data_IF_249343554353
#
_entry.id   IF_249343554353
#
_cell.length_a   1.000
_cell.length_b   1.000
_cell.length_c   1.000
_cell.angle_alpha   90.00
_cell.angle_beta   90.00
_cell.angle_gamma   90.00
#
_symmetry.space_group_name_H-M   'P 1'
#
loop_
_entity.id
_entity.type
_entity.pdbx_description
1 polymer ?
#
# COMPACT_ATOMS: atom_id res chain seq x y z
N UNK A 1 5.13 1.61 35.81
CA UNK A 1 4.22 1.86 34.45
C UNK A 1 4.55 2.15 33.63
N UNK A 2 4.91 1.21 32.44
CA UNK A 2 4.97 1.35 30.83
C UNK A 2 4.40 2.50 30.45
N UNK A 3 4.50 3.49 29.89
CA UNK A 3 3.82 4.15 29.03
C UNK A 3 3.92 3.73 28.15
N UNK A 4 2.81 3.15 26.89
CA UNK A 4 3.06 3.07 25.52
C UNK A 4 3.09 4.22 24.77
N UNK A 5 4.49 3.70 24.40
CA UNK A 5 4.56 5.12 23.18
C UNK A 5 4.33 5.41 21.95
N UNK A 6 3.10 4.29 21.73
CA UNK A 6 2.39 4.25 20.69
C UNK A 6 0.97 4.19 21.07
N UNK A 7 0.01 4.78 20.50
CA UNK A 7 -1.34 4.95 20.76
C UNK A 7 -1.95 3.76 20.19
N UNK A 8 -3.49 3.25 20.80
CA UNK A 8 -3.73 1.57 20.47
C UNK A 8 -4.04 1.60 19.51
N UNK A 9 -4.80 2.41 18.07
CA UNK A 9 -5.05 2.69 16.93
C UNK A 9 -3.67 3.09 16.07
N UNK A 10 -2.68 3.40 16.49
CA UNK A 10 -1.66 2.98 15.97
C UNK A 10 -1.20 2.13 16.10
N UNK A 11 -0.78 1.03 16.75
CA UNK A 11 -0.84 -0.08 17.47
C UNK A 11 -1.22 -1.45 16.43
N UNK A 12 -2.99 -1.21 16.22
CA UNK A 12 -3.74 -1.90 15.67
C UNK A 12 -3.60 -1.92 13.98
N UNK A 13 -3.12 -0.38 13.81
CA UNK A 13 -2.31 -0.35 12.05
C UNK A 13 -0.98 -1.33 11.73
N UNK A 14 -0.14 -0.65 12.80
CA UNK A 14 1.10 -1.67 12.87
C UNK A 14 0.78 -3.00 12.75
N UNK A 15 0.01 -3.76 13.17
CA UNK A 15 -0.51 -5.06 13.48
C UNK A 15 -1.06 -5.64 12.29
N UNK A 16 -1.72 -4.76 11.48
CA UNK A 16 -2.20 -4.97 10.13
C UNK A 16 -1.26 -4.77 8.89
N UNK A 17 -0.28 -4.15 9.63
CA UNK A 17 0.76 -3.97 8.33
C UNK A 17 1.89 -5.25 8.39
N UNK A 18 2.19 -5.46 9.54
CA UNK A 18 3.21 -6.94 10.12
C UNK A 18 2.35 -7.75 9.54
N UNK A 19 0.77 -8.07 9.59
CA UNK A 19 0.06 -9.23 9.10
C UNK A 19 -0.13 -9.49 7.57
N UNK A 20 0.21 -8.56 7.17
CA UNK A 20 0.03 -7.81 5.79
C UNK A 20 1.64 -8.48 5.10
N UNK A 21 2.66 -8.57 5.79
CA UNK A 21 3.83 -9.14 5.18
C UNK A 21 4.51 -10.53 4.75
N UNK A 22 3.73 -11.09 4.98
CA UNK A 22 4.00 -12.92 4.74
C UNK A 22 3.11 -12.91 3.07
N UNK A 23 1.93 -11.62 3.22
CA UNK A 23 1.51 -12.26 1.75
C UNK A 23 2.14 -11.33 0.93
N UNK A 24 2.49 -10.40 1.08
CA UNK A 24 3.61 -9.67 0.38
C UNK A 24 4.79 -10.44 -0.32
N UNK A 25 5.25 -10.85 0.48
CA UNK A 25 6.13 -11.99 0.34
C UNK A 25 6.08 -13.25 -0.62
N UNK A 26 4.92 -13.43 -0.43
CA UNK A 26 4.44 -14.42 -1.30
C UNK A 26 4.21 -14.13 -2.69
N UNK A 27 3.23 -13.43 -2.86
CA UNK A 27 3.25 -12.56 -3.57
C UNK A 27 4.19 -11.96 -5.31
N UNK A 28 5.55 -11.42 -3.93
CA UNK A 28 6.75 -11.19 -4.61
C UNK A 28 7.53 -12.43 -4.92
N UNK A 29 7.38 -13.55 -4.55
CA UNK A 29 8.12 -14.92 -4.50
C UNK A 29 7.50 -15.57 -5.91
N UNK A 30 6.26 -15.36 -6.05
CA UNK A 30 5.30 -16.14 -7.08
C UNK A 30 5.86 -16.42 -8.31
N UNK A 31 5.99 -17.08 -9.04
CA UNK A 31 6.52 -17.85 -10.20
C UNK A 31 7.78 -17.10 -10.24
N UNK A 32 8.56 -18.29 -8.96
CA UNK A 32 10.10 -17.33 -9.18
C UNK A 32 10.42 -15.85 -9.00
N UNK A 33 9.89 -15.23 -8.72
CA UNK A 33 9.50 -13.50 -8.52
C UNK A 33 9.29 -13.24 -9.85
N UNK A 34 8.71 -13.79 -10.94
CA UNK A 34 8.19 -13.30 -11.84
C UNK A 34 8.23 -11.40 -11.57
N UNK A 35 7.02 -11.15 -10.59
CA UNK A 35 6.72 -9.72 -10.39
C UNK A 35 7.89 -8.44 -10.04
N UNK A 36 9.23 -9.31 -9.95
CA UNK A 36 10.26 -8.24 -9.80
C UNK A 36 11.18 -8.64 -10.97
N UNK A 37 11.12 -10.01 -11.47
CA UNK A 37 12.14 -10.58 -12.24
C UNK A 37 11.99 -10.04 -14.17
N UNK A 38 10.21 -10.18 -13.78
CA UNK A 38 9.85 -10.08 -15.70
C UNK A 38 10.18 -8.60 -16.11
N UNK A 39 10.02 -7.47 -14.62
CA UNK A 39 10.28 -6.34 -14.89
C UNK A 39 11.39 -6.14 -14.91
N UNK A 40 12.55 -7.51 -14.73
CA UNK A 40 14.02 -6.69 -14.98
C UNK A 40 14.97 -5.62 -14.53
N UNK A 41 15.49 -4.87 -15.97
CA UNK A 41 16.03 -3.68 -15.62
C UNK A 41 15.42 -2.46 -15.36
N UNK A 42 13.73 -2.35 -15.91
CA UNK A 42 12.70 -1.54 -15.49
C UNK A 42 12.56 -1.14 -13.68
N UNK A 43 12.27 -2.74 -13.21
CA UNK A 43 12.40 -2.41 -11.73
C UNK A 43 13.37 -2.23 -11.21
N UNK A 44 14.56 -2.92 -11.40
CA UNK A 44 15.97 -1.71 -10.97
C UNK A 44 16.14 -0.59 -11.14
N UNK A 45 16.20 0.00 -12.38
CA UNK A 45 15.43 1.61 -12.76
C UNK A 45 14.60 2.14 -11.40
N UNK A 46 13.23 1.63 -11.85
CA UNK A 46 12.03 1.96 -10.65
C UNK A 46 12.64 1.54 -9.32
N UNK A 47 13.23 1.22 -8.52
CA UNK A 47 13.34 1.11 -7.44
C UNK A 47 14.33 2.39 -6.92
N UNK A 48 15.07 2.61 -7.37
CA UNK A 48 15.84 4.32 -7.79
C UNK A 48 14.65 5.12 -7.54
N UNK A 49 13.40 5.33 -7.91
CA UNK A 49 13.00 6.37 -8.11
C UNK A 49 11.76 6.24 -7.30
N UNK A 50 11.35 5.04 -6.66
CA UNK A 50 10.70 4.51 -5.39
C UNK A 50 10.53 6.07 -4.04
N UNK A 51 11.92 5.82 -3.71
CA UNK A 51 11.98 6.92 -2.71
C UNK A 51 10.90 8.39 -3.13
N UNK A 52 11.18 8.51 -4.22
CA UNK A 52 11.09 10.09 -4.23
C UNK A 52 9.45 9.92 -4.66
N UNK A 53 9.03 8.64 -5.70
CA UNK A 53 7.57 8.64 -5.88
C UNK A 53 6.49 8.21 -4.82
N UNK A 54 7.29 7.95 -3.55
CA UNK A 54 6.44 8.07 -2.31
C UNK A 54 6.74 9.10 -1.46
N UNK A 55 7.31 9.99 -1.53
CA UNK A 55 7.86 11.59 -1.14
C UNK A 55 6.39 12.14 -2.29
N UNK A 56 6.52 11.94 -3.51
CA UNK A 56 5.90 12.95 -4.49
C UNK A 56 4.26 12.88 -4.15
N UNK A 57 4.01 11.22 -4.12
CA UNK A 57 2.66 10.91 -3.74
C UNK A 57 2.12 10.96 -2.45
N UNK A 58 2.92 10.82 -1.59
CA UNK A 58 2.71 10.92 -0.01
C UNK A 58 2.45 12.39 0.71
N UNK A 59 3.01 13.29 -0.17
CA UNK A 59 3.12 14.81 0.46
C UNK A 59 2.21 15.49 1.05
N UNK A 60 0.71 15.19 0.56
CA UNK A 60 -0.17 15.62 1.40
C UNK A 60 -0.77 14.69 2.42
N UNK A 61 -0.33 13.58 2.18
CA UNK A 61 -0.51 12.33 3.24
C UNK A 61 0.10 12.79 4.61
N UNK A 62 1.13 12.83 4.52
CA UNK A 62 2.27 12.75 5.63
C UNK A 62 1.90 14.15 6.52
N UNK A 63 1.18 15.02 6.44
CA UNK A 63 0.31 15.88 7.43
C UNK A 63 -0.80 15.34 8.38
N UNK A 64 -1.51 14.66 7.43
CA UNK A 64 -2.54 14.22 8.37
C UNK A 64 -2.83 12.55 8.86
N UNK A 65 -1.16 11.58 7.90
CA UNK A 65 -1.16 10.73 8.82
C UNK A 65 -0.31 10.64 10.50
N UNK A 66 0.38 11.65 10.30
CA UNK A 66 1.17 12.30 11.90
C UNK A 66 0.24 12.74 12.46
N UNK A 67 -1.27 13.03 12.57
CA UNK A 67 -1.57 13.73 13.55
C UNK A 67 -3.14 12.96 13.57
N UNK A 68 -3.58 12.34 12.50
CA UNK A 68 -4.94 11.78 12.76
C UNK A 68 -5.13 10.29 12.87
N UNK A 69 -5.91 9.78 13.89
CA UNK A 69 -6.45 8.83 14.37
C UNK A 69 -7.21 8.15 12.26
N UNK A 70 -7.02 6.70 12.09
CA UNK A 70 -7.58 6.38 10.78
C UNK A 70 -9.30 6.04 10.85
N UNK A 71 -9.88 5.89 12.42
CA UNK A 71 -11.10 6.27 12.62
C UNK A 71 -11.83 7.46 12.37
N UNK A 72 -11.20 8.55 12.66
CA UNK A 72 -11.24 9.75 12.37
C UNK A 72 -11.36 10.44 10.56
N UNK A 73 -11.11 9.21 9.78
CA UNK A 73 -11.38 9.75 8.04
C UNK A 73 -12.31 10.34 7.91
N UNK A 74 -12.51 11.60 7.45
CA UNK A 74 -13.85 11.93 6.97
C UNK A 74 -13.29 12.07 5.23
N UNK A 75 -14.42 12.57 4.47
CA UNK A 75 -14.43 12.22 2.60
C UNK A 75 -13.31 13.09 2.09
N UNK A 76 -12.74 13.98 3.16
CA UNK A 76 -11.56 14.37 2.52
C UNK A 76 -10.24 13.92 2.37
N UNK A 77 -10.48 13.60 3.59
CA UNK A 77 -8.97 12.25 3.98
C UNK A 77 -9.17 11.08 2.98
N UNK A 78 -10.37 10.61 3.10
CA UNK A 78 -10.45 9.66 2.02
C UNK A 78 -10.66 9.84 0.42
N UNK A 79 -10.67 10.95 -0.06
CA UNK A 79 -9.75 11.57 -1.16
C UNK A 79 -8.72 11.40 -1.28
N UNK A 80 -8.01 11.95 -0.72
CA UNK A 80 -6.87 12.00 -0.83
C UNK A 80 -5.99 10.61 -0.41
N UNK A 81 -6.37 9.97 0.49
CA UNK A 81 -6.05 8.74 0.49
C UNK A 81 -6.30 7.64 -1.20
N UNK A 82 -7.46 8.09 -1.75
CA UNK A 82 -7.49 7.47 -3.05
C UNK A 82 -6.37 8.53 -4.23
N UNK A 83 -6.48 9.40 -4.21
CA UNK A 83 -5.59 10.30 -4.76
C UNK A 83 -3.69 9.61 -4.86
N UNK A 84 -3.92 8.99 -3.68
CA UNK A 84 -2.57 8.80 -3.50
C UNK A 84 -2.14 7.22 -4.12
N UNK A 85 -3.31 6.53 -4.02
CA UNK A 85 -3.35 4.98 -4.72
C UNK A 85 -3.28 5.15 -6.69
N UNK A 86 -3.83 6.50 -6.44
CA UNK A 86 -3.99 6.71 -8.33
C UNK A 86 -2.67 7.48 -8.64
N UNK A 87 -1.58 8.16 -7.88
CA UNK A 87 -0.15 8.43 -7.88
C UNK A 87 0.60 7.42 -8.32
N UNK A 88 0.70 6.18 -7.12
CA UNK A 88 1.49 5.26 -7.16
C UNK A 88 0.93 4.34 -9.05
N UNK A 89 -0.02 3.99 -8.91
CA UNK A 89 -0.60 3.45 -9.91
C UNK A 89 -0.25 4.10 -11.49
N UNK A 90 -0.64 5.44 -11.42
CA UNK A 90 0.12 6.39 -12.56
C UNK A 90 2.27 6.53 -12.72
N UNK A 91 3.02 6.48 -11.49
CA UNK A 91 4.12 6.08 -11.67
C UNK A 91 4.80 4.65 -11.90
N UNK A 92 4.05 3.83 -11.35
CA UNK A 92 4.20 2.37 -11.61
C UNK A 92 4.39 1.85 -13.05
N UNK A 93 3.34 2.55 -13.69
CA UNK A 93 3.05 2.42 -15.25
C UNK A 93 3.99 3.54 -16.24
N UNK A 94 3.89 4.64 -15.60
CA UNK A 94 5.12 4.92 -16.54
C UNK A 94 6.45 4.76 -15.84
N UNK A 95 7.32 3.95 -15.22
CA UNK A 95 8.10 3.22 -14.76
C UNK A 95 8.05 1.72 -15.29
N UNK A 96 6.86 1.26 -16.33
CA UNK A 96 6.91 0.21 -16.93
C UNK A 96 6.89 -0.85 -15.89
N UNK A 97 6.09 -0.82 -14.94
CA UNK A 97 6.28 -1.57 -13.65
C UNK A 97 4.76 -2.12 -13.05
N UNK A 98 3.94 -1.54 -13.78
CA UNK A 98 2.07 -1.52 -13.47
C UNK A 98 1.67 -2.55 -12.21
N UNK A 99 2.27 -3.98 -12.71
CA UNK A 99 1.59 -5.08 -11.75
C UNK A 99 2.48 -4.97 -10.28
N UNK A 100 3.80 -3.80 -10.00
CA UNK A 100 3.68 -3.71 -8.51
C UNK A 100 2.40 -2.73 -7.76
N UNK A 101 1.64 -2.59 -8.62
CA UNK A 101 0.45 -1.88 -8.01
C UNK A 101 -0.25 -3.05 -6.92
N UNK A 102 -0.07 -4.10 -7.09
CA UNK A 102 -0.75 -5.20 -6.86
C UNK A 102 0.16 -5.63 -4.96
N UNK A 103 1.15 -5.27 -5.44
CA UNK A 103 1.71 -5.08 -3.95
C UNK A 103 1.30 -3.92 -2.71
N UNK A 104 1.28 -2.54 -3.52
CA UNK A 104 0.71 -1.37 -2.66
C UNK A 104 -0.60 -1.86 -2.33
N UNK A 105 -1.22 -2.57 -2.99
CA UNK A 105 -2.99 -3.07 -2.81
C UNK A 105 -2.64 -3.94 -1.45
N UNK A 106 -2.09 -4.90 -1.08
CA UNK A 106 -1.85 -5.72 0.04
C UNK A 106 -1.92 -4.76 1.34
N UNK A 107 -1.71 -3.54 0.83
CA UNK A 107 -1.42 -2.74 2.32
C UNK A 107 -2.24 -1.76 2.54
N UNK A 108 -2.77 -1.00 1.21
CA UNK A 108 -3.41 -0.02 1.26
C UNK A 108 -4.92 -0.34 1.80
N UNK A 109 -5.41 -1.93 0.80
CA UNK A 109 -6.99 -2.41 1.46
C UNK A 109 -7.32 -2.72 2.84
N UNK A 110 -6.31 -3.12 3.57
CA UNK A 110 -6.78 -3.01 5.25
C UNK A 110 -6.45 -1.67 5.74
N UNK A 111 -6.10 -0.64 5.20
CA UNK A 111 -5.94 0.85 5.56
C UNK A 111 -7.41 1.14 5.65
N UNK A 112 -8.43 0.80 3.80
CA UNK A 112 -9.19 1.58 3.65
C UNK A 112 -10.54 0.65 4.63
N UNK A 113 -10.25 -0.49 4.19
CA UNK A 113 -11.28 -1.38 5.56
C UNK A 113 -11.13 -1.27 6.77
N UNK A 114 -10.22 -0.54 7.21
CA UNK A 114 -10.24 -0.31 8.58
C UNK A 114 -10.54 1.42 9.06
N UNK A 115 -10.75 2.10 7.84
CA UNK A 115 -11.43 3.48 8.24
C UNK A 115 -12.92 3.52 7.19
N UNK A 116 -13.45 4.79 7.74
CA UNK A 116 -14.43 5.10 7.05
C UNK A 116 -14.33 5.25 5.70
N UNK A 117 -13.35 5.04 4.92
CA UNK A 117 -13.23 5.42 3.63
C UNK A 117 -13.85 3.80 2.78
N UNK A 118 -14.25 3.08 3.55
CA UNK A 118 -14.68 2.24 3.13
C UNK A 118 -16.17 2.38 2.28
N UNK A 119 -16.61 3.38 2.62
CA UNK A 119 -17.92 4.28 2.12
C UNK A 119 -17.78 4.69 0.71
N UNK A 120 -16.06 5.30 0.58
CA UNK A 120 -16.14 6.41 -0.30
C UNK A 120 -15.07 6.03 -1.30
N UNK A 121 -14.29 4.77 -1.48
CA UNK A 121 -12.99 3.73 -2.11
C UNK A 121 -13.44 3.28 -2.54
N UNK A 122 -13.99 2.64 -4.03
CA UNK A 122 -14.38 1.05 -4.92
C UNK A 122 -12.82 0.78 -4.74
N UNK A 123 -12.95 -0.56 -3.58
CA UNK A 123 -11.66 -1.60 -3.85
C UNK A 123 -12.25 -2.72 -5.26
N UNK A 124 -11.32 -2.38 -5.62
CA UNK A 124 -11.51 -3.80 -7.00
C UNK A 124 -10.71 -4.74 -6.03
N UNK A 125 -11.44 -5.81 -7.08
CA UNK A 125 -11.06 -7.25 -6.34
C UNK A 125 -9.31 -7.16 -6.75
N UNK A 126 -8.61 -8.03 -5.62
CA UNK A 126 -7.56 -8.41 -6.00
C UNK A 126 -7.78 -9.89 -6.94
N UNK A 127 -6.59 -9.66 -8.46
CA UNK A 127 -6.42 -11.10 -8.48
C UNK A 127 -6.27 -12.06 -8.25
N UNK A 128 -6.60 -12.76 -7.79
CA UNK A 128 -6.32 -14.09 -6.83
C UNK A 128 -4.73 -14.74 -7.23
N UNK A 129 -4.17 -15.06 -6.26
CA UNK A 129 -3.06 -15.39 -5.97
C UNK A 129 -3.48 -16.95 -6.10
N UNK A 130 -3.39 -17.31 -6.87
CA UNK A 130 -3.87 -18.85 -7.62
C UNK A 130 -2.60 -19.82 -6.85
N UNK A 131 -3.13 -20.49 -5.44
CA UNK A 131 -2.60 -21.26 -4.90
C UNK A 131 -2.31 -22.76 -5.45
N UNK A 132 -1.45 -22.93 -6.24
CA UNK A 132 -0.61 -23.89 -6.90
C UNK A 132 -0.09 -24.82 -5.83
N UNK A 133 -0.39 -25.45 -5.12
CA UNK A 133 0.48 -26.04 -4.17
C UNK A 133 0.90 -27.56 -4.86
N UNK A 134 2.37 -26.97 -4.87
CA UNK A 134 3.57 -27.98 -5.12
C UNK A 134 3.42 -28.87 -3.95
#
# INVERSE_FOLDING_TARGET
MVRKCVEPDRIALYDTFVSTIPQAVELICKNDGELIFADGPNFKECSKKLPRYLEDCSSNIASFADTMDLTAYGEYQCTELDKVRQCYKKELADCRVPRMIELFDLFYRPVVKASPCVDFIKLEELKEVENNNI
#
